data_IF_086984051322
#
_entry.id   IF_086984051322
#
_cell.length_a   1.000
_cell.length_b   1.000
_cell.length_c   1.000
_cell.angle_alpha   90.00
_cell.angle_beta   90.00
_cell.angle_gamma   90.00
#
_symmetry.space_group_name_H-M   'P 1'
#
loop_
_entity.id
_entity.type
_entity.pdbx_description
1 polymer ?
#
# COMPACT_ATOMS: atom_id res chain seq x y z
N UNK A 1 -38.25 14.01 39.11
CA UNK A 1 -38.43 13.34 37.61
C UNK A 1 -36.73 12.58 37.62
N UNK A 2 -37.58 11.33 36.70
CA UNK A 2 -36.16 10.82 36.41
C UNK A 2 -34.93 11.11 35.88
N UNK A 3 -33.57 11.71 37.12
CA UNK A 3 -32.39 12.11 36.47
C UNK A 3 -32.48 11.52 34.62
N UNK A 4 -31.80 12.20 33.78
CA UNK A 4 -31.66 11.77 32.73
C UNK A 4 -30.36 10.90 32.54
N UNK A 5 -29.92 9.96 31.56
CA UNK A 5 -29.05 8.62 32.11
C UNK A 5 -27.62 9.52 31.80
N UNK A 6 -26.72 8.61 32.76
CA UNK A 6 -25.46 8.82 32.35
C UNK A 6 -24.26 8.06 31.70
N UNK A 7 -23.54 9.52 31.12
CA UNK A 7 -22.64 8.12 30.04
C UNK A 7 -21.77 8.08 30.29
N UNK A 8 -20.97 7.84 31.94
CA UNK A 8 -20.15 7.04 32.35
C UNK A 8 -20.95 5.82 32.33
N UNK A 9 -22.15 5.65 33.06
CA UNK A 9 -22.73 4.36 33.25
C UNK A 9 -22.90 3.60 31.76
N UNK A 10 -23.47 4.23 30.76
CA UNK A 10 -23.56 3.77 29.82
C UNK A 10 -22.40 3.00 28.58
N UNK A 11 -21.16 3.94 29.08
CA UNK A 11 -19.41 3.39 28.42
C UNK A 11 -19.56 2.04 29.32
N UNK A 12 -19.87 2.11 30.84
CA UNK A 12 -19.57 0.84 31.62
C UNK A 12 -20.69 -0.39 30.86
N UNK A 13 -21.45 0.08 31.47
CA UNK A 13 -22.54 -0.92 30.52
C UNK A 13 -22.33 -1.53 29.19
N UNK A 14 -21.83 -0.73 28.30
CA UNK A 14 -21.16 -1.28 26.83
C UNK A 14 -20.44 -1.81 27.07
N UNK A 15 -18.98 -1.83 28.15
CA UNK A 15 -18.08 -2.70 28.51
C UNK A 15 -18.40 -4.02 28.77
N UNK A 16 -19.38 -3.93 29.54
CA UNK A 16 -19.75 -4.81 30.89
C UNK A 16 -20.31 -6.12 29.56
N UNK A 17 -21.07 -5.54 28.45
CA UNK A 17 -22.00 -6.25 27.62
C UNK A 17 -23.34 -6.41 28.92
N UNK A 18 -23.92 -5.21 29.42
CA UNK A 18 -25.09 -5.00 29.87
C UNK A 18 -26.54 -4.53 29.18
N UNK A 19 -27.04 -5.38 28.21
CA UNK A 19 -27.71 -4.75 27.32
C UNK A 19 -28.96 -3.99 28.02
N UNK A 20 -29.44 -4.43 29.18
CA UNK A 20 -30.85 -3.94 29.75
C UNK A 20 -30.41 -2.28 30.89
N UNK A 21 -29.40 -2.14 31.17
CA UNK A 21 -28.40 -0.96 31.32
C UNK A 21 -28.65 -0.03 30.15
N UNK A 22 -27.86 -0.60 29.12
CA UNK A 22 -27.50 0.37 27.57
C UNK A 22 -28.31 0.92 27.13
N UNK A 23 -30.14 0.09 26.99
CA UNK A 23 -31.26 0.53 26.81
C UNK A 23 -31.37 1.55 27.77
N UNK A 24 -31.29 1.50 29.26
CA UNK A 24 -32.11 2.52 30.27
C UNK A 24 -31.36 3.85 29.85
N UNK A 25 -30.09 4.01 29.57
CA UNK A 25 -29.60 5.15 29.67
C UNK A 25 -29.23 5.69 27.87
N UNK A 26 -29.93 4.98 26.96
CA UNK A 26 -30.57 5.53 25.67
C UNK A 26 -31.55 6.46 25.83
N UNK A 27 -31.99 4.95 26.56
CA UNK A 27 -33.93 5.87 26.42
C UNK A 27 -33.99 7.34 27.59
N UNK A 28 -33.21 7.57 28.30
CA UNK A 28 -32.64 8.65 29.10
C UNK A 28 -32.19 9.61 28.96
N UNK A 29 -31.93 9.48 27.34
CA UNK A 29 -31.10 10.51 25.94
C UNK A 29 -29.47 10.76 26.13
N UNK A 30 -29.39 9.69 26.69
CA UNK A 30 -27.98 10.00 26.64
C UNK A 30 -26.63 9.83 25.06
N UNK A 31 -26.05 10.66 25.29
CA UNK A 31 -25.88 10.53 23.47
C UNK A 31 -24.71 9.46 23.28
N UNK A 32 -24.66 8.58 22.83
CA UNK A 32 -23.52 7.39 22.36
C UNK A 32 -22.21 7.80 21.68
N UNK A 33 -22.75 9.25 20.97
CA UNK A 33 -21.48 9.58 20.28
C UNK A 33 -20.51 10.01 20.93
N UNK A 34 -20.84 10.85 21.88
CA UNK A 34 -20.04 12.02 22.71
C UNK A 34 -18.52 11.05 23.46
N UNK A 35 -17.55 11.13 23.31
CA UNK A 35 -16.12 11.27 23.56
C UNK A 35 -16.15 11.83 25.34
N UNK A 36 -15.81 11.01 25.99
CA UNK A 36 -15.64 11.60 27.64
C UNK A 36 -14.45 12.09 27.33
N UNK A 37 -14.14 13.66 28.05
CA UNK A 37 -12.24 13.87 27.94
C UNK A 37 -11.88 13.20 28.67
N UNK A 38 -11.79 12.28 29.57
CA UNK A 38 -10.53 11.62 30.29
C UNK A 38 -10.18 10.26 29.49
N UNK A 39 -11.31 9.67 28.77
CA UNK A 39 -11.29 8.46 28.34
C UNK A 39 -11.12 8.32 26.67
N UNK A 40 -11.48 9.25 26.11
CA UNK A 40 -11.32 10.07 24.59
C UNK A 40 -11.61 8.73 23.36
N UNK A 41 -12.83 8.23 24.15
CA UNK A 41 -13.29 6.86 23.37
C UNK A 41 -15.37 6.90 23.68
N UNK A 42 -15.93 6.08 23.22
CA UNK A 42 -17.19 6.40 23.40
C UNK A 42 -17.92 4.68 23.36
N UNK A 43 -18.79 4.76 23.56
CA UNK A 43 -19.46 3.18 24.43
C UNK A 43 -19.63 2.08 23.42
N UNK A 44 -19.47 2.64 22.01
CA UNK A 44 -19.33 1.82 20.80
C UNK A 44 -17.86 1.21 20.64
N UNK A 45 -17.14 2.49 21.00
CA UNK A 45 -15.56 1.65 20.94
C UNK A 45 -15.49 0.26 21.83
N UNK A 46 -15.69 0.90 23.15
CA UNK A 46 -15.10 -0.40 24.29
C UNK A 46 -16.69 -1.63 23.62
N UNK A 47 -17.87 -1.10 23.35
CA UNK A 47 -18.68 -2.69 23.17
C UNK A 47 -17.61 -3.55 22.02
N UNK A 48 -17.07 -2.85 21.34
CA UNK A 48 -16.51 -3.59 19.82
C UNK A 48 -15.25 -4.29 20.50
N UNK A 49 -14.83 -3.58 21.17
CA UNK A 49 -13.59 -4.14 22.27
C UNK A 49 -13.56 -5.36 22.57
N UNK A 50 -14.42 -5.06 23.51
CA UNK A 50 -14.96 -6.36 24.39
C UNK A 50 -15.92 -7.49 23.53
N UNK A 51 -16.41 -7.29 22.68
CA UNK A 51 -17.28 -8.29 21.69
C UNK A 51 -18.31 -8.39 21.81
N UNK A 52 -18.91 -7.13 22.33
CA UNK A 52 -20.20 -7.69 22.87
C UNK A 52 -21.38 -6.80 21.31
N UNK A 53 -21.45 -7.62 20.53
CA UNK A 53 -22.41 -7.48 19.00
C UNK A 53 -24.09 -6.82 19.58
N UNK A 54 -24.38 -7.38 20.49
CA UNK A 54 -25.69 -7.15 21.10
C UNK A 54 -25.42 -5.47 21.58
N UNK A 55 -24.51 -5.00 21.96
CA UNK A 55 -24.86 -3.57 22.34
C UNK A 55 -24.21 -2.83 21.55
N UNK A 56 -23.37 -3.43 20.42
CA UNK A 56 -23.21 -2.30 18.82
C UNK A 56 -24.50 -2.27 18.17
N UNK A 57 -25.19 -3.41 18.59
CA UNK A 57 -26.49 -3.15 17.33
C UNK A 57 -27.37 -2.31 18.42
N UNK A 58 -27.93 -2.18 19.64
CA UNK A 58 -28.28 -1.26 20.12
C UNK A 58 -27.63 -0.04 20.25
N UNK A 59 -26.38 0.49 20.16
CA UNK A 59 -26.00 1.47 20.00
C UNK A 59 -26.25 2.18 18.74
N UNK A 60 -26.10 1.27 17.92
CA UNK A 60 -26.72 2.04 16.51
C UNK A 60 -27.67 2.18 16.17
N UNK A 61 -28.57 0.88 16.20
CA UNK A 61 -29.90 1.23 16.15
C UNK A 61 -31.25 1.63 16.48
N UNK A 62 -31.08 1.79 18.27
CA UNK A 62 -31.90 2.40 18.76
C UNK A 62 -31.70 3.53 19.96
N UNK A 63 -29.56 3.74 19.65
CA UNK A 63 -29.23 5.12 20.01
C UNK A 63 -28.83 6.14 19.15
N UNK A 64 -28.88 5.55 17.48
CA UNK A 64 -28.36 6.27 17.05
C UNK A 64 -26.78 6.81 16.76
N UNK A 65 -25.60 5.67 17.56
CA UNK A 65 -24.59 6.00 17.73
C UNK A 65 -23.98 5.73 15.99
N UNK A 66 -22.68 6.77 15.42
CA UNK A 66 -22.02 6.40 14.10
C UNK A 66 -21.21 5.23 14.21
N UNK A 67 -21.62 4.13 12.98
CA UNK A 67 -21.47 2.89 13.29
C UNK A 67 -19.76 3.22 12.32
N UNK A 68 -19.27 4.23 11.82
CA UNK A 68 -18.19 4.69 11.13
C UNK A 68 -17.84 5.95 12.50
N UNK A 69 -18.08 6.18 13.74
CA UNK A 69 -17.23 6.87 14.62
C UNK A 69 -16.02 6.57 14.56
N UNK A 70 -15.05 7.55 14.85
CA UNK A 70 -13.52 7.58 14.87
C UNK A 70 -13.11 8.16 16.31
N UNK A 71 -12.30 7.04 16.74
CA UNK A 71 -11.89 6.58 18.37
C UNK A 71 -10.94 8.22 18.75
N UNK A 72 -11.09 8.90 19.11
CA UNK A 72 -10.31 10.24 19.86
C UNK A 72 -8.60 9.29 20.41
N UNK A 73 -8.47 8.45 21.22
CA UNK A 73 -7.76 7.78 21.64
C UNK A 73 -6.70 7.55 20.65
N UNK A 74 -7.13 6.78 19.67
CA UNK A 74 -5.95 6.12 18.49
C UNK A 74 -6.20 6.59 16.97
N UNK A 75 -6.97 7.66 16.80
CA UNK A 75 -7.75 7.78 15.64
C UNK A 75 -8.25 6.52 14.67
N UNK A 76 -8.08 5.55 14.88
CA UNK A 76 -9.36 4.70 14.00
C UNK A 76 -10.86 4.34 14.47
N UNK A 77 -11.51 4.19 13.64
CA UNK A 77 -12.37 3.86 12.89
C UNK A 77 -12.80 2.69 14.25
N UNK A 78 -14.29 3.11 14.25
CA UNK A 78 -15.65 1.84 14.46
C UNK A 78 -14.64 0.39 13.68
N UNK A 79 -14.71 0.59 12.62
CA UNK A 79 -14.39 -0.58 11.59
C UNK A 79 -12.64 -0.94 11.58
N UNK A 80 -11.60 -0.30 11.91
CA UNK A 80 -10.40 -0.53 12.56
C UNK A 80 -10.76 -1.61 13.53
N UNK A 81 -11.45 -0.39 14.47
CA UNK A 81 -11.35 -1.37 15.99
C UNK A 81 -11.38 -2.83 15.88
N UNK A 82 -12.69 -3.01 15.14
CA UNK A 82 -13.46 -4.34 15.15
C UNK A 82 -12.48 -5.07 14.18
N UNK A 83 -11.74 -4.61 13.78
CA UNK A 83 -10.70 -5.23 12.95
C UNK A 83 -9.59 -5.73 13.59
N UNK A 84 -8.89 -4.97 14.53
CA UNK A 84 -7.64 -4.97 15.26
C UNK A 84 -7.87 -5.73 16.52
N UNK A 85 -9.36 -5.23 16.89
CA UNK A 85 -10.02 -6.85 17.80
C UNK A 85 -10.42 -8.33 17.38
N UNK A 86 -9.89 -8.65 16.40
CA UNK A 86 -10.54 -9.92 15.84
C UNK A 86 -11.72 -9.68 15.94
N UNK A 87 -12.84 -9.11 16.08
CA UNK A 87 -14.67 -9.40 16.04
C UNK A 87 -14.85 -9.35 15.11
N UNK A 88 -14.73 -10.63 14.04
CA UNK A 88 -15.03 -10.81 12.54
C UNK A 88 -16.71 -10.51 12.67
N UNK A 89 -18.05 -11.07 13.35
CA UNK A 89 -19.37 -10.90 13.24
C UNK A 89 -19.45 -9.26 13.46
N UNK A 90 -19.10 -8.54 14.12
CA UNK A 90 -19.15 -6.96 14.56
C UNK A 90 -18.58 -6.38 13.03
N UNK A 91 -17.49 -6.89 12.87
CA UNK A 91 -17.20 -5.97 11.40
C UNK A 91 -17.84 -6.34 10.37
N UNK A 92 -18.70 -7.71 10.49
CA UNK A 92 -19.65 -7.88 9.00
C UNK A 92 -20.86 -6.74 9.41
N UNK A 93 -21.45 -6.71 10.26
CA UNK A 93 -22.68 -5.91 11.03
C UNK A 93 -22.00 -4.27 10.60
N UNK A 94 -21.13 -4.30 11.54
CA UNK A 94 -20.20 -2.26 10.58
C UNK A 94 -20.67 -2.00 9.35
N UNK A 95 -19.80 -3.08 8.13
CA UNK A 95 -19.93 -2.94 7.29
C UNK A 95 -21.12 -3.00 6.53
N UNK A 96 -22.05 -3.23 6.93
CA UNK A 96 -23.54 -3.90 6.78
C UNK A 96 -24.12 -1.86 6.85
N UNK A 97 -23.83 -1.44 7.62
CA UNK A 97 -24.42 0.16 8.28
C UNK A 97 -23.95 1.19 8.05
N UNK A 98 -22.56 1.30 7.42
CA UNK A 98 -21.67 2.45 6.88
C UNK A 98 -22.31 2.45 5.72
N UNK A 99 -22.21 3.42 4.55
CA UNK A 99 -22.95 3.66 3.55
C UNK A 99 -21.84 3.01 2.65
N UNK A 100 -22.18 2.65 1.18
CA UNK A 100 -21.42 2.15 0.68
C UNK A 100 -20.26 2.99 0.04
N UNK A 101 -20.25 4.40 -0.25
CA UNK A 101 -19.66 4.93 -0.44
C UNK A 101 -18.42 5.80 0.36
N UNK A 102 -18.82 5.52 1.65
CA UNK A 102 -17.94 5.24 3.13
C UNK A 102 -17.49 4.08 3.37
N UNK A 103 -17.65 2.91 2.75
CA UNK A 103 -16.62 2.14 2.92
C UNK A 103 -15.73 1.64 1.72
N UNK A 104 -14.28 1.20 2.34
CA UNK A 104 -13.40 1.15 1.18
C UNK A 104 -13.62 -0.33 0.65
N UNK A 105 -14.48 0.29 -0.69
CA UNK A 105 -14.66 -1.30 -1.58
C UNK A 105 -13.35 -1.88 -1.56
N UNK A 106 -13.12 -3.29 -1.22
CA UNK A 106 -12.57 -4.02 -1.94
C UNK A 106 -11.91 -4.06 -3.36
N UNK A 107 -10.77 -3.78 -3.23
CA UNK A 107 -9.59 -3.73 -4.28
C UNK A 107 -8.46 -4.71 -4.93
N UNK A 108 -8.75 -5.29 -6.08
CA UNK A 108 -7.89 -6.29 -6.31
C UNK A 108 -6.49 -5.35 -6.71
N UNK A 109 -5.17 -5.59 -6.42
CA UNK A 109 -4.20 -5.26 -5.94
C UNK A 109 -3.18 -6.17 -6.07
N UNK A 110 -2.28 -5.41 -7.33
CA UNK A 110 -0.88 -6.41 -7.63
C UNK A 110 0.45 -5.30 -6.84
N UNK A 111 1.25 -6.22 -6.35
CA UNK A 111 2.24 -5.70 -5.58
C UNK A 111 3.57 -6.28 -6.36
N UNK A 112 4.70 -5.74 -7.25
CA UNK A 112 5.21 -6.31 -7.73
C UNK A 112 6.56 -6.65 -7.10
N UNK A 113 6.70 -6.70 -6.09
CA UNK A 113 7.63 -7.56 -4.99
C UNK A 113 6.24 -7.78 -3.70
N UNK A 114 6.40 -8.60 -3.28
CA UNK A 114 5.54 -8.51 -1.88
C UNK A 114 6.47 -9.78 -1.01
N UNK A 115 7.53 -10.15 -1.33
CA UNK A 115 8.19 -11.45 0.08
C UNK A 115 8.65 -10.75 0.91
N UNK A 116 9.67 -9.80 0.46
CA UNK A 116 10.69 -9.16 1.25
C UNK A 116 10.82 -7.44 0.91
N UNK A 117 11.35 -7.03 1.99
CA UNK A 117 11.33 -5.49 2.56
C UNK A 117 10.07 -4.70 3.19
N UNK A 118 9.58 -3.65 1.85
CA UNK A 118 8.44 -2.93 2.57
C UNK A 118 7.06 -4.00 1.89
N UNK A 119 7.67 -5.03 1.09
CA UNK A 119 6.40 -6.13 0.60
C UNK A 119 5.71 -6.32 1.19
N UNK A 120 6.23 -7.59 2.11
CA UNK A 120 5.61 -8.56 3.41
C UNK A 120 4.28 -7.66 3.90
N UNK A 121 5.07 -6.92 4.30
CA UNK A 121 4.46 -5.83 5.68
C UNK A 121 3.42 -4.95 4.68
N UNK A 122 3.28 -4.72 3.65
CA UNK A 122 2.38 -4.18 2.80
C UNK A 122 1.20 -5.29 2.43
N UNK A 123 1.84 -6.12 1.93
CA UNK A 123 0.86 -6.97 1.35
C UNK A 123 0.05 -7.52 2.70
N UNK A 124 0.57 -7.79 3.73
CA UNK A 124 -0.58 -8.07 5.09
C UNK A 124 -1.31 -7.10 5.22
N UNK A 125 -0.88 -5.62 5.80
CA UNK A 125 -1.37 -4.60 5.29
C UNK A 125 -2.92 -4.59 4.39
N UNK A 126 -2.49 -4.51 3.33
CA UNK A 126 -3.89 -4.62 2.29
C UNK A 126 -4.69 -5.66 2.85
N UNK A 127 -4.68 -7.05 3.27
CA UNK A 127 -5.05 -8.21 3.23
C UNK A 127 -5.96 -7.90 4.78
N UNK A 128 -5.46 -7.39 6.21
CA UNK A 128 -5.87 -6.70 7.20
C UNK A 128 -7.37 -5.70 6.47
N UNK A 129 -6.93 -5.04 5.42
CA UNK A 129 -7.95 -3.71 5.35
C UNK A 129 -9.19 -4.20 4.62
N UNK A 130 -8.94 -6.11 4.09
CA UNK A 130 -9.54 -6.58 3.41
C UNK A 130 -9.88 -6.21 2.12
N UNK A 131 -8.78 -6.15 1.44
CA UNK A 131 -8.28 -6.42 -0.01
C UNK A 131 -8.02 -7.51 -0.40
N UNK A 132 -7.88 -7.10 -2.13
CA UNK A 132 -7.53 -9.06 -2.28
C UNK A 132 -6.43 -8.30 -2.97
N UNK A 133 -5.08 -9.59 -2.61
CA UNK A 133 -3.75 -8.90 -3.28
C UNK A 133 -3.04 -10.11 -3.71
N UNK A 134 -2.68 -9.60 -4.48
CA UNK A 134 -1.31 -10.92 -5.54
C UNK A 134 -0.42 -9.88 -5.16
N UNK A 135 0.79 -11.18 -5.13
CA UNK A 135 2.37 -10.64 -5.24
C UNK A 135 2.65 -11.39 -6.37
N UNK A 136 3.97 -10.70 -6.99
CA UNK A 136 4.94 -11.64 -8.04
C UNK A 136 5.89 -12.06 -7.14
N UNK A 137 5.97 -13.49 -7.62
CA UNK A 137 6.88 -14.51 -6.40
C UNK A 137 7.90 -15.46 -8.22
N UNK A 138 9.14 -15.21 -7.13
CA UNK A 138 10.38 -15.71 -8.50
C UNK A 138 10.06 -17.17 -8.79
N UNK A 139 9.39 -17.94 -7.73
CA UNK A 139 9.12 -19.44 -7.79
C UNK A 139 8.01 -19.41 -7.03
N UNK A 140 7.29 -21.01 -7.01
CA UNK A 140 6.20 -21.87 -6.34
C UNK A 140 6.12 -21.98 -4.75
N UNK A 141 7.54 -22.10 -4.92
CA UNK A 141 7.70 -22.44 -3.73
C UNK A 141 8.17 -21.38 -2.41
N UNK A 142 8.75 -20.57 -3.00
CA UNK A 142 8.79 -18.86 -1.93
C UNK A 142 7.23 -18.34 -2.00
N UNK A 143 6.38 -18.47 -3.30
CA UNK A 143 4.76 -17.56 -3.00
C UNK A 143 3.97 -18.95 -2.27
N UNK A 144 4.07 -20.32 -2.11
CA UNK A 144 3.39 -20.94 -1.51
C UNK A 144 3.58 -20.46 0.29
N UNK A 145 4.97 -20.81 0.55
CA UNK A 145 5.29 -20.17 2.06
C UNK A 145 4.88 -19.25 2.04
N UNK A 146 5.24 -17.85 1.64
CA UNK A 146 4.62 -16.49 1.61
C UNK A 146 3.18 -16.70 1.71
N UNK A 147 2.17 -16.94 1.18
CA UNK A 147 0.92 -16.98 1.40
C UNK A 147 0.51 -17.85 2.22
N UNK A 148 0.79 -19.33 2.80
CA UNK A 148 0.27 -19.74 4.20
C UNK A 148 0.28 -18.77 5.27
N UNK A 149 1.69 -18.15 5.43
CA UNK A 149 2.16 -16.56 6.58
C UNK A 149 1.33 -16.17 6.01
N UNK A 150 1.02 -15.22 5.59
CA UNK A 150 0.19 -14.29 5.03
C UNK A 150 -1.41 -14.44 5.35
N UNK A 151 -1.59 -15.33 5.04
CA UNK A 151 -3.10 -16.01 5.15
C UNK A 151 -3.45 -16.17 6.99
N UNK A 152 -2.46 -16.57 7.30
CA UNK A 152 -2.34 -17.03 8.73
C UNK A 152 -2.56 -16.12 9.60
N UNK A 153 -1.90 -14.67 9.44
CA UNK A 153 -1.59 -13.36 9.76
C UNK A 153 -2.42 -12.69 9.87
N UNK A 154 -3.11 -12.51 8.49
CA UNK A 154 -3.62 -11.70 8.35
C UNK A 154 -6.00 -12.15 7.94
N UNK A 155 -5.90 -13.43 8.36
CA UNK A 155 -7.01 -14.10 8.45
C UNK A 155 -7.63 -14.21 6.99
N UNK A 156 -7.09 -13.40 6.03
CA UNK A 156 -7.66 -13.34 4.96
C UNK A 156 -7.40 -14.23 3.80
N UNK A 157 -8.37 -14.81 3.12
CA UNK A 157 -8.19 -15.55 2.28
C UNK A 157 -8.01 -14.86 0.73
N UNK A 158 -8.36 -13.81 0.39
CA UNK A 158 -8.24 -13.18 -1.01
C UNK A 158 -6.41 -12.85 -1.13
N UNK A 159 -5.95 -13.82 -0.86
CA UNK A 159 -4.44 -13.91 -1.28
C UNK A 159 -4.37 -14.54 -2.47
N UNK A 160 -3.67 -13.80 -3.82
CA UNK A 160 -2.88 -14.57 -4.69
C UNK A 160 -1.52 -14.23 -4.96
N UNK A 161 -0.64 -14.96 -5.82
CA UNK A 161 0.32 -14.52 -6.65
C UNK A 161 0.32 -14.76 -7.88
N UNK A 162 1.46 -14.23 -8.28
CA UNK A 162 1.73 -14.12 -10.36
C UNK A 162 3.42 -15.02 -10.06
N UNK A 163 3.67 -15.95 -10.84
CA UNK A 163 5.03 -16.09 -10.86
C UNK A 163 5.92 -15.78 -12.05
N UNK A 164 6.81 -14.77 -11.67
CA UNK A 164 7.44 -14.19 -12.59
C UNK A 164 8.65 -13.31 -12.28
N UNK A 165 9.30 -12.56 -13.20
CA UNK A 165 10.58 -11.72 -12.50
C UNK A 165 10.63 -10.48 -13.26
N UNK A 166 11.43 -9.58 -13.04
CA UNK A 166 11.36 -7.89 -13.34
C UNK A 166 13.18 -8.23 -14.14
N UNK A 167 13.87 -9.35 -14.20
CA UNK A 167 15.13 -9.20 -14.60
C UNK A 167 15.44 -9.26 -15.44
N UNK A 168 14.38 -9.41 -16.67
CA UNK A 168 14.95 -8.82 -18.25
C UNK A 168 13.35 -8.44 -19.06
N UNK A 169 13.71 -7.83 -19.95
CA UNK A 169 12.82 -7.31 -20.67
C UNK A 169 11.77 -8.61 -21.28
N UNK A 170 12.09 -10.24 -21.83
CA UNK A 170 11.20 -10.51 -21.73
C UNK A 170 10.51 -11.60 -20.85
N UNK A 171 11.29 -11.56 -19.48
CA UNK A 171 10.09 -11.30 -18.39
C UNK A 171 8.99 -10.68 -17.62
N UNK A 172 9.66 -9.15 -18.23
CA UNK A 172 8.58 -8.17 -17.58
C UNK A 172 7.30 -8.98 -18.93
N UNK A 173 7.56 -8.99 -20.01
CA UNK A 173 6.05 -9.23 -20.81
C UNK A 173 5.50 -10.84 -20.62
N UNK A 174 6.45 -12.11 -20.08
CA UNK A 174 5.79 -12.73 -19.80
C UNK A 174 4.71 -12.67 -18.31
N UNK A 175 5.55 -11.51 -17.44
CA UNK A 175 4.48 -11.57 -16.52
C UNK A 175 3.46 -10.90 -16.02
N UNK A 176 3.47 -9.74 -17.20
CA UNK A 176 2.42 -9.09 -17.81
C UNK A 176 1.24 -10.02 -18.66
N UNK A 177 1.01 -10.72 -19.56
CA UNK A 177 0.67 -11.98 -19.61
C UNK A 177 0.10 -12.75 -18.75
N UNK A 178 0.99 -13.02 -17.60
CA UNK A 178 0.79 -13.86 -16.75
C UNK A 178 -0.50 -13.34 -15.70
N UNK A 179 -0.29 -11.39 -15.04
CA UNK A 179 -1.12 -11.10 -14.62
C UNK A 179 -3.01 -10.52 -15.36
N UNK A 180 -2.69 -10.73 -16.88
CA UNK A 180 -3.71 -10.57 -18.06
C UNK A 180 -4.49 -11.88 -17.72
N UNK A 181 -3.68 -13.23 -17.62
CA UNK A 181 -4.26 -14.68 -17.49
C UNK A 181 -5.00 -14.59 -16.39
N UNK A 182 -4.41 -14.23 -14.89
CA UNK A 182 -4.89 -14.43 -13.87
C UNK A 182 -5.61 -13.40 -12.81
N UNK A 183 -5.77 -12.35 -13.26
CA UNK A 183 -5.90 -11.14 -12.05
C UNK A 183 -6.95 -10.43 -13.65
N UNK A 184 -8.56 -11.38 -13.28
CA UNK A 184 -9.16 -10.50 -14.42
C UNK A 184 -9.90 -9.13 -14.21
N UNK A 185 -9.81 -8.77 -13.10
CA UNK A 185 -9.94 -6.84 -12.77
C UNK A 185 -8.56 -6.42 -11.86
N UNK A 186 -7.78 -6.22 -12.22
CA UNK A 186 -6.55 -5.38 -11.64
C UNK A 186 -7.38 -3.94 -11.89
N UNK A 187 -7.34 -3.32 -10.26
CA UNK A 187 -7.75 -2.07 -9.63
C UNK A 187 -6.37 -1.44 -9.06
N UNK A 188 -5.29 -1.55 -8.63
CA UNK A 188 -4.25 -1.02 -8.66
C UNK A 188 -2.98 -1.67 -8.73
N UNK A 189 -2.12 -1.40 -8.98
CA UNK A 189 -0.45 -1.84 -9.49
C UNK A 189 0.47 -0.57 -8.62
N UNK A 190 1.03 -1.92 -7.51
CA UNK A 190 1.75 -1.26 -6.99
C UNK A 190 3.12 -1.61 -7.61
N UNK A 191 4.07 -0.78 -7.97
CA UNK A 191 5.66 -0.90 -8.36
C UNK A 191 6.88 -0.83 -6.69
N UNK A 192 6.69 -2.04 -6.33
CA UNK A 192 7.00 -1.53 -4.84
C UNK A 192 8.63 -2.25 -5.09
N UNK A 193 8.86 -3.20 -6.07
CA UNK A 193 9.83 -4.18 -6.63
C UNK A 193 11.10 -3.06 -6.95
N UNK A 194 12.31 -2.80 -5.99
CA UNK A 194 13.47 -2.12 -6.17
C UNK A 194 15.10 -2.80 -5.47
N UNK A 195 15.78 -3.09 -6.65
CA UNK A 195 17.06 -3.32 -6.06
C UNK A 195 17.87 -2.49 -6.46
N UNK A 196 18.63 -2.67 -5.64
CA UNK A 196 21.03 -2.01 -5.78
C UNK A 196 21.47 -3.05 -5.22
N UNK A 197 22.39 -4.13 -6.23
CA UNK A 197 23.55 -4.79 -5.60
C UNK A 197 24.84 -3.41 -5.48
N UNK A 198 25.45 -4.52 -4.87
CA UNK A 198 26.69 -3.67 -3.85
C UNK A 198 27.45 -3.33 -5.25
N UNK A 199 27.68 -4.44 -6.14
CA UNK A 199 28.55 -4.49 -7.19
C UNK A 199 27.94 -4.36 -8.54
N UNK A 200 28.92 -3.63 -9.86
CA UNK A 200 27.82 -4.02 -11.19
C UNK A 200 27.59 -5.27 -11.57
N UNK A 201 26.27 -5.31 -11.58
CA UNK A 201 25.55 -6.33 -12.84
C UNK A 201 24.53 -6.14 -13.70
N UNK A 202 24.75 -6.93 -15.03
CA UNK A 202 23.85 -6.55 -15.92
C UNK A 202 23.27 -8.15 -16.37
N UNK A 203 22.29 -7.80 -16.85
CA UNK A 203 20.95 -9.27 -17.26
C UNK A 203 21.63 -9.44 -18.93
N UNK A 204 20.84 -10.22 -19.35
CA UNK A 204 20.95 -10.61 -20.68
C UNK A 204 20.09 -9.73 -21.38
N UNK A 205 19.80 -8.38 -21.41
CA UNK A 205 19.59 -7.86 -22.20
C UNK A 205 20.40 -6.57 -22.53
N UNK A 206 21.89 -6.96 -21.41
CA UNK A 206 23.10 -5.95 -21.25
C UNK A 206 22.57 -4.34 -20.67
N UNK A 207 21.74 -4.79 -19.72
CA UNK A 207 20.97 -3.35 -18.85
C UNK A 207 21.37 -3.87 -17.82
N UNK A 208 21.97 -2.92 -16.63
CA UNK A 208 22.09 -3.07 -15.18
C UNK A 208 21.51 -3.15 -14.02
N UNK A 209 21.38 -4.18 -13.68
CA UNK A 209 20.42 -4.45 -12.82
C UNK A 209 19.11 -4.14 -12.35
N UNK A 210 20.04 -2.71 -11.70
CA UNK A 210 18.84 -2.09 -11.01
C UNK A 210 18.32 -0.92 -11.77
N UNK A 211 18.81 -0.44 -12.72
CA UNK A 211 18.05 -0.09 -14.06
C UNK A 211 17.03 -1.13 -14.87
N UNK A 212 17.36 -2.34 -15.08
CA UNK A 212 16.09 -3.42 -15.48
C UNK A 212 15.01 -3.01 -14.57
N UNK A 213 15.47 -3.38 -13.42
CA UNK A 213 14.35 -4.11 -12.41
C UNK A 213 13.38 -1.92 -11.78
N UNK A 214 14.19 -1.34 -11.66
CA UNK A 214 13.65 0.08 -11.06
C UNK A 214 13.61 0.77 -12.15
N UNK A 215 13.36 1.09 -13.02
CA UNK A 215 13.56 1.46 -14.33
C UNK A 215 12.67 0.95 -15.53
N UNK A 216 12.97 0.00 -16.07
CA UNK A 216 12.63 -0.69 -17.64
C UNK A 216 11.20 -1.11 -16.89
N UNK A 217 11.50 -2.57 -16.27
CA UNK A 217 10.21 -2.98 -16.09
C UNK A 217 9.31 -2.30 -15.80
N UNK A 218 9.21 -1.35 -14.68
CA UNK A 218 8.10 -0.52 -14.41
C UNK A 218 7.47 -0.02 -15.63
N UNK A 219 8.34 0.65 -16.37
CA UNK A 219 7.75 0.90 -17.94
C UNK A 219 7.23 0.80 -18.62
N UNK A 220 7.26 -0.97 -18.70
CA UNK A 220 7.02 -2.08 -19.82
C UNK A 220 5.70 -2.50 -19.00
N UNK A 221 5.76 -2.80 -17.62
CA UNK A 221 4.43 -3.08 -17.10
C UNK A 221 3.36 -2.20 -16.73
N UNK A 222 3.55 -0.67 -16.92
CA UNK A 222 3.02 0.33 -17.20
C UNK A 222 2.17 -0.25 -18.27
N UNK A 223 2.61 0.21 -19.60
CA UNK A 223 2.21 0.06 -20.74
C UNK A 223 1.76 -0.86 -21.13
N UNK A 224 2.32 -1.92 -20.50
CA UNK A 224 1.10 -3.55 -20.93
C UNK A 224 -0.32 -3.58 -19.81
N UNK A 225 -0.16 -3.39 -18.96
CA UNK A 225 -0.90 -2.81 -18.42
C UNK A 225 -2.07 -2.19 -18.32
N UNK A 226 -1.99 -1.04 -18.92
CA UNK A 226 -2.73 0.07 -18.85
C UNK A 226 -4.30 -0.19 -19.45
N UNK A 227 -4.65 -0.89 -20.00
CA UNK A 227 -5.80 -1.66 -21.06
C UNK A 227 -6.46 -1.71 -19.84
N UNK A 228 -5.97 -2.96 -18.59
CA UNK A 228 -6.76 -3.32 -17.83
C UNK A 228 -7.22 -2.80 -16.77
N UNK A 229 -6.18 -1.57 -16.52
CA UNK A 229 -6.32 -0.39 -14.86
C UNK A 229 -7.32 0.14 -15.75
N UNK A 230 -7.80 0.88 -17.18
CA UNK A 230 -8.66 2.05 -17.54
C UNK A 230 -9.88 1.16 -17.36
N UNK A 231 -10.37 0.20 -17.23
CA UNK A 231 -11.83 -0.71 -17.53
C UNK A 231 -12.38 -0.56 -15.85
N UNK A 232 -11.59 -0.61 -14.66
CA UNK A 232 -12.11 -0.30 -13.86
C UNK A 232 -12.41 1.05 -12.74
N UNK A 233 -13.30 0.72 -11.40
CA UNK A 233 -13.72 1.74 -10.70
C UNK A 233 -12.03 2.16 -10.32
N UNK A 234 -12.78 3.46 -10.19
CA UNK A 234 -11.04 4.66 -9.80
C UNK A 234 -9.94 3.86 -9.67
N UNK A 235 -9.27 3.54 -10.62
CA UNK A 235 -7.81 2.67 -10.65
C UNK A 235 -6.59 3.64 -9.89
N UNK A 236 -5.98 2.81 -9.79
CA UNK A 236 -4.45 3.67 -9.36
C UNK A 236 -3.15 2.57 -10.04
N UNK A 237 -1.74 3.62 -10.23
CA UNK A 237 -0.58 3.09 -10.24
C UNK A 237 -0.34 4.12 -8.99
N UNK A 238 0.59 3.16 -8.13
CA UNK A 238 1.37 3.56 -7.09
C UNK A 238 2.94 3.16 -7.63
N UNK A 239 3.77 4.16 -7.56
CA UNK A 239 4.98 3.84 -7.49
C UNK A 239 5.98 4.44 -5.71
N UNK A 240 7.06 2.81 -5.72
CA UNK A 240 6.98 3.25 -4.60
C UNK A 240 9.08 3.54 -4.35
N UNK A 241 9.68 4.72 -3.90
CA UNK A 241 10.88 5.06 -4.33
C UNK A 241 11.43 5.76 -2.68
N UNK A 242 12.42 5.11 -2.53
CA UNK A 242 13.58 5.84 -1.19
C UNK A 242 13.76 7.63 -1.54
N UNK A 243 13.84 7.98 -0.34
CA UNK A 243 14.12 9.48 -0.50
C UNK A 243 15.85 9.77 -0.80
N UNK A 244 15.94 9.94 -1.51
CA UNK A 244 17.45 10.17 -2.56
C UNK A 244 17.75 11.37 -3.08
N UNK A 245 19.41 11.85 -2.85
CA UNK A 245 19.30 13.30 -3.61
C UNK A 245 19.18 12.95 -4.86
N UNK A 246 18.52 13.71 -5.44
CA UNK A 246 18.35 13.80 -7.16
C UNK A 246 19.75 14.15 -7.61
N UNK A 247 20.20 12.68 -8.25
CA UNK A 247 21.02 12.24 -9.42
C UNK A 247 20.71 12.46 -11.06
N UNK A 248 21.00 13.59 -11.69
CA UNK A 248 20.70 13.30 -12.98
C UNK A 248 21.03 12.38 -14.11
N UNK A 249 20.27 11.07 -14.43
CA UNK A 249 20.52 9.79 -15.12
C UNK A 249 20.93 10.45 -16.37
N UNK A 250 22.31 8.96 -16.87
CA UNK A 250 23.08 9.88 -18.21
C UNK A 250 22.63 8.80 -18.91
N UNK A 251 21.78 8.71 -20.66
CA UNK A 251 21.20 8.24 -21.22
C UNK A 251 22.10 6.68 -21.70
N UNK A 252 23.48 7.30 -21.42
CA UNK A 252 24.44 6.20 -22.34
C UNK A 252 25.35 5.41 -20.91
N UNK A 253 25.27 5.73 -20.20
CA UNK A 253 26.02 5.52 -18.69
C UNK A 253 24.91 4.62 -17.58
N UNK A 254 24.08 5.37 -17.54
CA UNK A 254 22.99 4.68 -16.51
C UNK A 254 22.39 3.42 -16.86
N UNK A 255 21.99 3.34 -18.59
CA UNK A 255 21.73 1.67 -18.85
C UNK A 255 22.39 0.83 -18.46
N UNK A 256 23.32 0.68 -18.54
CA UNK A 256 24.51 0.07 -18.57
C UNK A 256 25.46 -0.24 -17.36
N UNK A 257 25.41 1.16 -16.79
CA UNK A 257 26.32 1.12 -15.41
C UNK A 257 28.08 1.12 -15.66
N UNK A 258 28.24 1.60 -16.53
CA UNK A 258 30.07 1.50 -16.76
C UNK A 258 30.62 2.06 -15.63
N UNK A 259 30.43 3.44 -15.05
CA UNK A 259 30.68 3.77 -13.70
C UNK A 259 30.33 3.63 -12.95
N UNK A 260 30.11 1.85 -12.36
CA UNK A 260 29.49 1.66 -11.08
C UNK A 260 29.98 2.24 -9.86
N UNK A 261 28.92 2.73 -9.00
CA UNK A 261 29.33 3.18 -7.24
C UNK A 261 27.74 2.51 -7.09
N UNK A 262 27.76 2.10 -5.97
CA UNK A 262 25.74 1.59 -5.55
C UNK A 262 25.93 2.52 -5.32
N UNK A 263 25.98 3.92 -4.63
CA UNK A 263 25.45 5.09 -4.18
C UNK A 263 25.23 5.81 -5.57
N UNK A 264 25.54 6.05 -6.82
CA UNK A 264 25.25 6.23 -7.90
C UNK A 264 24.38 5.83 -8.51
N UNK A 265 24.09 4.22 -8.65
CA UNK A 265 22.96 3.48 -9.37
C UNK A 265 21.98 3.68 -8.18
N UNK A 266 22.10 3.32 -7.24
CA UNK A 266 21.01 3.80 -6.51
C UNK A 266 20.11 4.98 -6.78
N UNK A 267 20.88 6.13 -6.94
CA UNK A 267 20.49 7.66 -7.25
C UNK A 267 19.99 7.91 -8.05
N UNK A 268 20.35 7.28 -9.22
CA UNK A 268 19.96 7.82 -10.68
C UNK A 268 19.05 6.34 -10.91
N UNK A 269 19.05 5.81 -10.77
CA UNK A 269 17.83 4.47 -11.28
C UNK A 269 16.51 4.80 -10.11
N UNK A 270 16.67 5.57 -9.05
CA UNK A 270 15.53 6.00 -8.55
C UNK A 270 14.73 7.46 -8.90
N UNK A 271 15.94 8.27 -9.85
CA UNK A 271 15.61 9.37 -10.67
C UNK A 271 14.65 9.05 -12.04
N UNK A 272 15.48 7.64 -12.92
CA UNK A 272 14.67 6.77 -13.46
C UNK A 272 13.46 6.38 -12.74
N UNK A 273 12.62 5.82 -11.82
CA UNK A 273 11.72 5.58 -11.23
C UNK A 273 10.85 6.90 -11.40
N UNK A 274 11.22 8.05 -11.00
CA UNK A 274 10.60 9.73 -11.22
C UNK A 274 10.25 9.52 -12.46
N UNK A 275 10.85 9.51 -13.55
CA UNK A 275 10.99 9.73 -14.89
C UNK A 275 10.24 8.99 -15.43
N UNK A 276 10.04 7.67 -14.81
CA UNK A 276 8.59 6.75 -15.47
C UNK A 276 7.88 6.83 -15.12
N UNK A 277 7.34 7.51 -13.66
CA UNK A 277 6.20 8.18 -12.60
C UNK A 277 5.85 9.24 -13.60
N UNK A 278 6.74 9.92 -14.19
CA UNK A 278 6.19 11.64 -14.79
C UNK A 278 5.74 11.09 -16.77
N UNK A 279 6.19 9.88 -17.17
CA UNK A 279 6.23 9.52 -18.47
C UNK A 279 4.27 9.09 -18.21
N UNK A 280 4.45 7.88 -16.77
CA UNK A 280 2.90 7.31 -16.61
C UNK A 280 1.93 8.33 -16.34
N UNK A 281 2.33 9.45 -16.03
CA UNK A 281 1.43 10.60 -15.58
C UNK A 281 0.28 10.98 -17.04
N UNK A 282 1.67 11.58 -18.13
CA UNK A 282 1.47 11.92 -19.42
C UNK A 282 0.52 10.82 -20.21
N UNK A 283 0.61 9.28 -19.68
CA UNK A 283 0.08 8.57 -20.39
C UNK A 283 -1.37 8.12 -20.36
N UNK A 284 -1.90 8.46 -18.98
CA UNK A 284 -2.74 7.92 -18.37
C UNK A 284 -3.65 9.76 -18.10
N UNK A 285 -3.06 10.83 -18.58
CA UNK A 285 -4.03 11.81 -18.96
C UNK A 285 -5.75 11.22 -19.62
N UNK A 286 -6.48 11.89 -18.69
CA UNK A 286 -7.97 11.62 -19.53
C UNK A 286 -8.09 9.92 -19.48
N UNK A 287 -7.74 9.14 -18.68
CA UNK A 287 -7.99 7.78 -18.34
C UNK A 287 -8.60 6.88 -17.72
N UNK A 288 -8.57 8.58 -16.48
CA UNK A 288 -9.19 7.94 -15.07
C UNK A 288 -8.03 7.04 -14.09
N UNK A 289 -7.12 6.78 -14.93
CA UNK A 289 -6.64 6.25 -13.72
C UNK A 289 -5.97 7.08 -12.94
N UNK A 290 -5.46 6.79 -11.44
CA UNK A 290 -4.93 7.72 -10.62
C UNK A 290 -3.64 7.60 -9.53
N UNK A 291 -2.48 8.17 -10.70
CA UNK A 291 -1.15 7.98 -10.56
C UNK A 291 -0.57 8.59 -9.63
N UNK A 292 0.44 7.87 -8.72
CA UNK A 292 0.72 8.75 -7.73
C UNK A 292 2.51 8.00 -6.92
N UNK A 293 3.09 8.70 -6.37
CA UNK A 293 4.10 8.51 -5.90
C UNK A 293 4.53 8.18 -4.48
N UNK A 294 4.43 7.15 -3.52
CA UNK A 294 5.03 7.16 -1.83
C UNK A 294 6.56 6.83 -2.02
N UNK A 295 6.73 7.94 -1.38
CA UNK A 295 8.48 8.25 -0.89
C UNK A 295 8.79 7.73 0.41
N UNK A 296 9.54 6.88 0.68
CA UNK A 296 9.86 5.80 1.81
C UNK A 296 10.87 6.41 2.81
N UNK A 297 11.08 7.47 3.16
CA UNK A 297 12.45 8.16 3.63
C UNK A 297 13.49 7.79 3.38
N UNK A 298 14.74 7.69 4.21
CA UNK A 298 16.27 7.49 3.39
C UNK A 298 16.61 6.12 3.65
N UNK A 299 17.76 5.79 3.25
CA UNK A 299 18.31 4.69 3.38
C UNK A 299 18.85 5.10 4.48
N UNK A 300 19.21 3.64 5.67
CA UNK A 300 20.52 4.30 6.62
C UNK A 300 21.87 3.69 6.25
N UNK A 301 22.93 4.66 6.18
CA UNK A 301 24.41 4.08 5.78
C UNK A 301 25.16 2.92 6.72
N UNK A 302 24.22 2.15 8.00
CA UNK A 302 24.69 0.99 8.16
C UNK A 302 25.23 -0.19 7.57
N UNK A 303 25.54 0.05 5.85
CA UNK A 303 25.25 -1.18 5.29
C UNK A 303 27.20 -1.46 5.16
N UNK A 304 28.14 -0.85 5.81
CA UNK A 304 29.51 -1.14 5.65
C UNK A 304 30.19 -2.49 6.68
N UNK A 305 28.89 -3.01 7.27
CA UNK A 305 29.66 -4.04 8.19
C UNK A 305 29.33 -5.40 8.54
N UNK A 306 28.88 -6.32 7.19
CA UNK A 306 28.40 -7.41 7.57
C UNK A 306 28.47 -8.78 6.14
N UNK A 307 29.15 -8.07 4.91
CA UNK A 307 29.20 -8.42 3.74
C UNK A 307 30.44 -8.91 3.54
N UNK A 308 31.17 -9.64 4.31
CA UNK A 308 32.40 -10.23 4.01
C UNK A 308 31.77 -12.21 4.11
N UNK A 309 31.46 -12.36 3.27
CA UNK A 309 31.44 -14.01 2.83
C UNK A 309 30.37 -14.37 2.21
N UNK A 310 30.20 -14.95 1.19
CA UNK A 310 29.50 -16.32 0.18
C UNK A 310 28.40 -15.13 -0.29
N UNK A 311 28.53 -16.06 -1.82
CA UNK A 311 27.87 -15.46 -3.15
C UNK A 311 26.44 -15.74 -2.81
N UNK A 312 25.09 -15.03 -2.80
CA UNK A 312 23.77 -14.70 -3.60
C UNK A 312 22.48 -15.30 -2.19
N UNK A 313 21.39 -14.45 -2.03
CA UNK A 313 20.60 -13.72 -2.54
C UNK A 313 20.70 -12.50 -1.92
N UNK A 314 20.46 -10.88 -2.43
CA UNK A 314 19.17 -9.98 -2.09
C UNK A 314 19.33 -10.00 -0.52
N UNK A 315 20.19 -9.65 0.64
CA UNK A 315 20.28 -8.95 1.53
C UNK A 315 18.89 -7.86 1.91
N UNK A 316 18.23 -8.22 2.67
CA UNK A 316 17.02 -7.94 3.52
C UNK A 316 16.96 -6.21 3.96
N UNK A 317 16.01 -5.92 3.26
CA UNK A 317 15.86 -4.29 3.54
C UNK A 317 15.08 -3.31 4.17
N UNK A 318 14.12 -4.95 4.43
CA UNK A 318 13.13 -4.26 5.52
C UNK A 318 13.21 -3.98 6.87
N UNK A 319 14.11 -4.41 8.00
CA UNK A 319 13.85 -4.21 9.01
C UNK A 319 15.41 -3.30 9.48
N UNK A 320 16.41 -3.26 9.03
CA UNK A 320 17.95 -2.51 9.49
C UNK A 320 17.51 -1.19 8.55
N UNK A 321 16.75 -0.75 8.04
CA UNK A 321 17.18 0.42 6.68
C UNK A 321 16.25 1.29 6.74
N UNK A 322 15.22 1.05 7.59
CA UNK A 322 13.81 2.32 8.01
C UNK A 322 13.44 2.26 9.13
N UNK A 323 13.47 3.21 10.13
CA UNK A 323 12.79 3.00 11.26
C UNK A 323 11.52 3.26 11.78
N UNK A 324 10.63 3.07 10.67
CA UNK A 324 9.35 3.01 10.79
C UNK A 324 8.55 2.46 9.28
N UNK A 325 8.88 1.16 9.13
CA UNK A 325 8.45 0.25 8.15
C UNK A 325 6.88 0.13 8.01
N UNK A 326 6.35 0.25 9.25
CA UNK A 326 4.55 0.38 9.89
C UNK A 326 4.08 2.11 9.31
N UNK A 327 5.03 3.01 9.07
CA UNK A 327 4.28 4.30 8.56
C UNK A 327 4.69 4.29 7.06
N UNK A 328 5.65 3.45 6.05
CA UNK A 328 5.42 3.39 4.83
C UNK A 328 4.75 2.39 4.54
N UNK A 329 3.65 1.16 4.79
CA UNK A 329 2.65 0.40 4.40
C UNK A 329 1.68 1.02 4.57
N UNK A 330 1.37 1.94 5.86
CA UNK A 330 0.43 2.92 6.10
C UNK A 330 0.06 3.97 5.40
N UNK A 331 0.88 4.10 4.73
CA UNK A 331 1.36 5.48 3.27
C UNK A 331 0.84 4.90 2.54
N UNK A 332 0.91 3.68 1.72
CA UNK A 332 0.52 3.28 0.60
C UNK A 332 -0.45 2.35 0.52
N UNK A 333 -0.88 1.60 2.08
CA UNK A 333 -2.68 1.34 1.92
C UNK A 333 -3.69 2.88 2.56
N UNK A 334 -2.97 4.01 2.84
CA UNK A 334 -3.69 4.87 2.99
C UNK A 334 -3.95 5.61 1.33
N UNK A 335 -2.92 5.75 0.56
CA UNK A 335 -3.25 5.71 -1.25
C UNK A 335 -3.69 4.70 -2.05
N UNK A 336 -3.74 3.44 -1.39
CA UNK A 336 -4.86 2.57 -2.54
C UNK A 336 -6.10 2.69 -1.71
N UNK A 337 -6.43 3.04 -0.72
CA UNK A 337 -8.10 3.52 -0.14
C UNK A 337 -8.22 4.72 -0.72
N UNK A 338 -7.76 5.72 -1.21
CA UNK A 338 -7.89 6.57 -1.58
C UNK A 338 -7.97 8.00 -0.97
N UNK A 339 -7.02 7.76 0.35
CA UNK A 339 -6.91 9.22 1.19
C UNK A 339 -7.97 9.63 1.95
N UNK A 340 -8.95 9.47 1.68
CA UNK A 340 -10.04 10.16 2.27
C UNK A 340 -10.90 10.81 1.17
N UNK A 341 -10.90 10.88 -0.08
CA UNK A 341 -11.29 11.52 -0.68
C UNK A 341 -10.04 12.78 -1.05
N UNK A 342 -9.27 12.87 -0.94
CA UNK A 342 -8.04 14.03 -1.30
C UNK A 342 -7.78 13.89 -3.30
N UNK A 343 -7.43 14.94 -3.67
CA UNK A 343 -7.37 14.75 -5.07
C UNK A 343 -5.90 13.99 -4.97
N UNK A 344 -5.23 12.37 -5.54
CA UNK A 344 -3.92 12.24 -5.56
C UNK A 344 -3.52 11.95 -6.97
N UNK A 345 -3.91 12.48 -8.03
CA UNK A 345 -3.35 12.10 -9.01
C UNK A 345 -1.98 13.61 -9.61
N UNK A 346 -0.75 12.64 -9.68
CA UNK A 346 0.36 13.20 -10.11
C UNK A 346 0.88 13.36 -8.63
N UNK A 347 0.52 13.25 -7.17
CA UNK A 347 1.36 13.67 -6.22
C UNK A 347 2.22 12.79 -5.47
N UNK A 348 3.12 13.44 -4.86
CA UNK A 348 4.61 12.42 -4.05
C UNK A 348 3.59 12.60 -2.36
N UNK A 349 3.47 11.57 -1.77
CA UNK A 349 3.98 11.36 -0.52
C UNK A 349 4.91 11.04 0.62
N UNK A 350 4.81 11.08 1.41
CA UNK A 350 6.03 10.78 2.43
C UNK A 350 5.14 11.15 3.72
N UNK A 351 4.67 9.78 4.44
CA UNK A 351 3.66 9.59 5.19
C UNK A 351 2.22 10.22 4.54
N UNK A 352 1.72 11.04 5.85
CA UNK A 352 -0.31 11.95 4.85
C UNK A 352 0.40 12.73 4.77
N UNK A 353 1.37 13.46 4.31
CA UNK A 353 2.47 15.07 4.22
C UNK A 353 2.50 14.85 2.40
N UNK A 354 2.10 15.83 1.62
CA UNK A 354 2.14 15.51 0.48
C UNK A 354 3.25 16.59 0.20
N UNK A 355 4.44 16.15 -0.17
CA UNK A 355 5.44 16.75 -0.57
C UNK A 355 5.52 17.27 -1.44
N UNK A 356 5.20 19.14 -1.12
CA UNK A 356 5.82 19.94 -2.03
C UNK A 356 7.01 20.23 -2.94
N UNK A 357 7.46 18.86 -3.75
CA UNK A 357 9.02 18.63 -4.11
C UNK A 357 9.26 19.87 -5.26
N UNK A 358 10.41 19.68 -5.54
CA UNK A 358 11.12 20.61 -6.71
C UNK A 358 10.93 19.83 -7.72
N UNK A 359 10.70 18.55 -7.62
CA UNK A 359 10.08 17.81 -8.89
C UNK A 359 8.98 18.62 -9.81
N UNK A 360 7.80 19.10 -9.14
CA UNK A 360 7.66 19.83 -10.45
C UNK A 360 7.89 20.86 -10.98
N UNK A 361 9.28 20.90 -10.84
CA UNK A 361 10.45 21.87 -11.98
C UNK A 361 10.66 21.05 -12.98
N UNK A 362 10.74 19.69 -12.74
CA UNK A 362 11.80 19.33 -13.65
C UNK A 362 10.92 18.61 -14.74
N UNK A 363 11.45 19.53 -16.08
CA UNK A 363 10.56 18.42 -17.17
C UNK A 363 11.50 16.94 -17.62
N UNK A 364 10.47 15.96 -17.64
CA UNK A 364 11.07 14.87 -18.35
C UNK A 364 11.89 15.42 -19.30
N UNK A 365 13.25 14.63 -19.48
CA UNK A 365 14.08 15.04 -20.70
C UNK A 365 13.35 14.39 -21.21
N UNK A 366 12.70 15.04 -22.89
CA UNK A 366 11.75 14.17 -23.45
C UNK A 366 12.35 12.87 -24.45
N UNK A 367 13.92 12.96 -24.35
CA UNK A 367 15.09 12.05 -24.83
C UNK A 367 15.02 10.59 -23.78
N UNK A 368 14.56 10.40 -22.71
CA UNK A 368 14.82 9.34 -22.03
C UNK A 368 13.06 8.49 -22.72
N UNK A 369 12.24 9.03 -23.13
CA UNK A 369 11.12 8.40 -23.45
C UNK A 369 11.56 7.50 -25.00
N UNK A 370 12.19 8.19 -25.84
CA UNK A 370 12.46 7.83 -27.07
C UNK A 370 13.52 7.18 -26.86
N UNK A 371 14.52 7.31 -25.94
CA UNK A 371 15.61 6.22 -25.91
C UNK A 371 15.14 5.24 -25.31
N UNK A 372 13.78 4.85 -24.29
CA UNK A 372 13.37 3.74 -23.99
C UNK A 372 12.62 3.04 -25.06
N UNK A 373 11.38 3.95 -25.74
CA UNK A 373 10.72 3.48 -27.13
C UNK A 373 11.84 2.63 -28.35
N UNK A 374 12.93 3.38 -28.60
CA UNK A 374 13.77 3.35 -29.55
C UNK A 374 14.61 1.84 -28.87
N UNK A 375 14.70 1.96 -27.86
CA UNK A 375 15.75 0.17 -27.53
C UNK A 375 14.92 -0.59 -27.10
N UNK A 376 13.57 -0.86 -26.74
CA UNK A 376 12.58 -1.78 -26.62
C UNK A 376 12.48 -2.25 -28.31
N UNK A 377 12.47 -1.00 -29.27
CA UNK A 377 11.91 -1.40 -31.07
C UNK A 377 12.95 -2.49 -31.47
N UNK A 378 14.52 -2.30 -30.62
CA UNK A 378 15.68 -3.00 -31.25
C UNK A 378 15.96 -4.50 -30.04
N UNK A 379 15.48 -4.26 -28.79
CA UNK A 379 15.11 -5.98 -28.34
C UNK A 379 13.86 -6.66 -28.52
N UNK A 380 13.05 -6.30 -29.76
CA UNK A 380 11.61 -7.09 -29.88
C UNK A 380 12.53 -7.58 -30.96
#
# INVERSE_FOLDING_TARGET
MPEGGNWKDLFKAAEEGDLAKTRYHLAGGVDPNWQHPEYFTAPIHEAIKNGNLEIVKVLVEEGGANPGLMEELTDDTTIEIARASLQFEILDYLNSKVPAEARFDSRVVLVTEGLMGTGKPLALELLLKGHQVFFVASSEEEATKASEELRLESGNSKLGYIIGKLSTIADVYKLAENVQQQIPKLNTLIHNACIWPFSRQTNDDDLESSFMVNYMARYILTKTLKKMLEGNKAPRIIYVNPETTWREPDLIDTPIGVNFSWYKSMSETVACSTISFLNCLQDMKGSGVTVMLAQVGKPHNSIEKESSGCYWPLVEIAQAVFPDARNVTDTIAWMVEGGQGKNFHGKIYNGDKEEVTNYTVMSIPKEWEQWTTDFLSRSS
#
